data_IF_949677378774
#
_entry.id   IF_949677378774
#
_cell.length_a   1.000
_cell.length_b   1.000
_cell.length_c   1.000
_cell.angle_alpha   90.00
_cell.angle_beta   90.00
_cell.angle_gamma   90.00
#
_symmetry.space_group_name_H-M   'P 1'
#
loop_
_entity.id
_entity.type
_entity.pdbx_description
1 polymer ?
#
# COMPACT_ATOMS: atom_id res chain seq x y z
N UNK A 1 3.89 27.99 -3.43
CA UNK A 1 4.26 27.31 -4.54
C UNK A 1 4.69 26.28 -4.36
N UNK A 2 6.12 26.02 -4.82
CA UNK A 2 7.19 25.48 -4.85
C UNK A 2 7.24 24.26 -3.11
N UNK A 3 7.04 24.68 -2.36
CA UNK A 3 6.85 23.40 -1.57
C UNK A 3 6.23 22.49 -1.40
N UNK A 4 4.57 22.57 -2.07
CA UNK A 4 3.29 21.66 -1.93
C UNK A 4 3.80 20.88 -3.23
N UNK A 5 4.54 21.53 -4.70
CA UNK A 5 5.06 20.17 -6.01
C UNK A 5 6.08 19.19 -4.74
N UNK A 6 7.08 20.26 -4.16
CA UNK A 6 8.31 18.79 -3.78
C UNK A 6 7.53 17.55 -2.92
N UNK A 7 6.41 18.28 -1.99
CA UNK A 7 6.41 17.36 -1.05
C UNK A 7 4.98 16.28 -1.70
N UNK A 8 4.32 16.68 -3.05
CA UNK A 8 3.53 15.57 -4.12
C UNK A 8 4.72 15.04 -4.41
N UNK A 9 5.56 15.16 -4.90
CA UNK A 9 6.88 14.57 -5.84
C UNK A 9 7.51 13.54 -4.88
N UNK A 10 7.98 14.15 -3.80
CA UNK A 10 8.23 13.29 -2.80
C UNK A 10 7.30 11.99 -2.30
N UNK A 11 5.85 12.56 -2.15
CA UNK A 11 4.42 11.43 -1.84
C UNK A 11 4.79 10.50 -3.48
N UNK A 12 4.53 10.62 -4.56
CA UNK A 12 4.56 10.00 -5.78
C UNK A 12 5.59 8.84 -5.81
N UNK A 13 7.19 9.33 -5.12
CA UNK A 13 8.13 8.73 -5.35
C UNK A 13 8.10 7.48 -3.59
N UNK A 14 7.82 7.76 -2.45
CA UNK A 14 7.71 7.34 -1.59
C UNK A 14 6.48 6.27 -2.10
N UNK A 15 5.69 6.14 -2.31
CA UNK A 15 4.49 5.41 -3.19
C UNK A 15 5.29 4.31 -4.01
N UNK A 16 5.97 4.98 -4.85
CA UNK A 16 6.38 3.79 -5.86
C UNK A 16 7.10 2.79 -5.33
N UNK A 17 8.40 3.59 -4.58
CA UNK A 17 9.73 2.96 -3.98
C UNK A 17 8.44 1.76 -2.81
N UNK A 18 7.26 2.29 -2.12
CA UNK A 18 6.95 1.16 -1.58
C UNK A 18 5.89 0.09 -1.67
N UNK A 19 5.27 0.43 -3.26
CA UNK A 19 4.75 -0.88 -3.58
C UNK A 19 5.97 -1.37 -4.38
N UNK A 20 7.09 -1.27 -5.27
CA UNK A 20 8.53 -2.21 -5.17
C UNK A 20 8.92 -3.08 -4.25
N UNK A 21 8.75 -2.41 -3.19
CA UNK A 21 9.49 -3.24 -1.55
C UNK A 21 8.65 -4.02 -1.68
N UNK A 22 7.04 -3.84 -1.71
CA UNK A 22 6.66 -4.95 -1.08
C UNK A 22 6.08 -6.06 -2.43
N UNK A 23 6.26 -5.41 -3.45
CA UNK A 23 5.81 -6.47 -4.69
C UNK A 23 7.47 -7.39 -4.33
N UNK A 24 8.64 -7.22 -4.00
CA UNK A 24 9.94 -7.90 -3.54
C UNK A 24 9.25 -8.88 -2.86
N UNK A 25 8.82 -7.95 -1.57
CA UNK A 25 9.23 -9.18 -0.09
C UNK A 25 7.80 -9.93 -0.31
N UNK A 26 7.03 -10.00 -1.19
CA UNK A 26 6.21 -10.98 -1.69
C UNK A 26 6.48 -12.32 -2.16
N UNK A 27 7.75 -11.12 -3.39
CA UNK A 27 8.14 -12.36 -4.21
C UNK A 27 8.94 -13.41 -3.60
N UNK A 28 10.12 -12.73 -2.31
CA UNK A 28 10.84 -13.24 -1.52
C UNK A 28 9.92 -14.76 -0.06
N UNK A 29 9.35 -13.97 -0.14
CA UNK A 29 8.01 -14.96 0.57
C UNK A 29 7.68 -16.20 -0.33
N UNK A 30 6.80 -15.81 -1.17
CA UNK A 30 6.45 -16.97 -2.32
C UNK A 30 7.63 -18.05 -2.50
N UNK A 31 9.18 -17.44 -2.80
CA UNK A 31 10.35 -17.79 -2.81
C UNK A 31 10.30 -19.01 -1.99
N UNK A 32 10.42 -18.17 -0.76
CA UNK A 32 10.80 -19.02 0.51
C UNK A 32 10.30 -20.47 0.86
N UNK A 33 8.78 -20.33 0.46
CA UNK A 33 7.59 -21.48 0.87
C UNK A 33 7.47 -22.22 -0.68
N UNK A 34 7.82 -22.22 -1.65
CA UNK A 34 8.14 -22.69 -2.52
C UNK A 34 6.81 -23.00 -3.59
N UNK A 35 6.39 -22.01 -3.28
CA UNK A 35 4.76 -21.18 -4.17
C UNK A 35 4.57 -20.09 -5.03
N UNK A 36 5.91 -20.17 -6.12
CA UNK A 36 6.10 -19.28 -6.60
C UNK A 36 5.58 -19.78 -7.85
N UNK A 37 3.82 -18.67 -8.06
CA UNK A 37 3.04 -19.25 -9.44
C UNK A 37 3.04 -17.96 -9.58
N UNK A 38 2.92 -17.42 -11.26
CA UNK A 38 2.90 -16.35 -12.10
C UNK A 38 1.55 -15.65 -11.89
N UNK A 39 0.40 -16.81 -11.62
CA UNK A 39 -0.78 -16.07 -11.70
C UNK A 39 -1.40 -15.63 -10.21
N UNK A 40 -0.70 -16.44 -9.20
CA UNK A 40 -0.47 -15.43 -7.72
C UNK A 40 0.32 -13.93 -7.86
N UNK A 41 0.97 -13.99 -8.30
CA UNK A 41 1.67 -12.88 -8.62
C UNK A 41 1.53 -11.67 -9.44
N UNK A 42 0.92 -12.31 -10.57
CA UNK A 42 0.23 -11.23 -11.61
C UNK A 42 -1.12 -11.00 -10.94
N UNK A 43 -1.84 -11.75 -10.63
CA UNK A 43 -2.84 -11.36 -9.30
C UNK A 43 -2.41 -10.32 -8.10
N UNK A 44 -1.52 -10.57 -7.59
CA UNK A 44 -1.08 -9.19 -6.77
C UNK A 44 -0.81 -8.11 -7.33
N UNK A 45 0.48 -8.31 -8.21
CA UNK A 45 0.19 -6.99 -9.14
C UNK A 45 -0.81 -6.34 -9.62
N UNK A 46 -2.14 -6.68 -10.25
CA UNK A 46 -3.59 -6.46 -10.59
C UNK A 46 -3.92 -5.78 -8.96
N UNK A 47 -4.08 -5.71 -7.92
CA UNK A 47 -4.53 -4.90 -7.11
C UNK A 47 -3.61 -3.82 -6.86
N UNK A 48 -2.15 -4.29 -6.77
CA UNK A 48 -1.28 -3.11 -6.31
C UNK A 48 -1.45 -1.85 -7.65
N UNK A 49 -1.84 -2.13 -8.93
CA UNK A 49 -2.36 -1.33 -9.90
C UNK A 49 -3.22 -0.46 -10.18
N UNK A 50 -4.05 -1.36 -9.09
CA UNK A 50 -5.42 -0.36 -8.68
C UNK A 50 -5.29 0.76 -7.79
N UNK A 51 -3.86 0.63 -6.56
CA UNK A 51 -3.55 1.78 -5.45
C UNK A 51 -2.56 2.65 -6.63
N UNK A 52 -1.81 2.24 -7.87
CA UNK A 52 -1.43 3.34 -8.61
C UNK A 52 -2.39 4.07 -9.17
N UNK A 53 -3.84 3.83 -9.88
CA UNK A 53 -4.86 4.20 -10.55
C UNK A 53 -5.31 5.13 -9.31
N UNK A 54 -5.69 4.82 -8.14
CA UNK A 54 -5.94 5.81 -7.29
C UNK A 54 -4.87 7.16 -7.30
N UNK A 55 -3.46 7.00 -7.21
CA UNK A 55 -3.05 8.16 -6.83
C UNK A 55 -3.11 8.72 -8.23
N UNK A 56 -2.67 8.14 -9.36
CA UNK A 56 -2.96 8.98 -10.96
C UNK A 56 -4.48 9.48 -10.51
N UNK A 57 -5.15 9.15 -10.61
CA UNK A 57 -6.37 10.27 -10.24
C UNK A 57 -6.47 10.86 -9.35
N UNK A 58 -5.63 10.65 -8.64
CA UNK A 58 -5.70 11.99 -7.31
C UNK A 58 -4.95 12.98 -8.19
N UNK A 59 -3.75 12.77 -8.97
CA UNK A 59 -2.62 13.93 -10.10
C UNK A 59 -3.83 14.13 -10.54
N UNK A 60 -4.67 13.80 -11.66
CA UNK A 60 -5.42 14.15 -12.45
C UNK A 60 -6.67 15.39 -11.92
N UNK A 61 -7.26 14.34 -10.73
CA UNK A 61 -8.21 15.42 -10.18
C UNK A 61 -7.74 16.87 -9.47
N UNK A 62 -6.68 16.70 -8.72
CA UNK A 62 -5.87 17.81 -8.14
C UNK A 62 -5.65 18.73 -9.47
N UNK A 63 -4.71 18.35 -9.97
CA UNK A 63 -4.25 18.81 -11.09
C UNK A 63 -5.19 19.72 -12.26
N UNK A 64 -6.30 18.93 -12.52
CA UNK A 64 -7.73 19.94 -13.17
C UNK A 64 -8.55 20.52 -12.52
N UNK A 65 -8.45 20.72 -11.52
CA UNK A 65 -9.20 22.29 -10.47
C UNK A 65 -8.42 23.16 -11.15
N UNK A 66 -7.35 23.44 -11.61
CA UNK A 66 -6.97 24.60 -12.25
C UNK A 66 -7.26 24.79 -13.92
N UNK A 67 -8.40 23.95 -14.42
CA UNK A 67 -9.19 24.04 -15.36
C UNK A 67 -10.14 24.18 -15.62
N UNK A 68 -10.79 23.28 -14.17
CA UNK A 68 -12.22 23.23 -13.95
C UNK A 68 -12.53 23.72 -13.17
N UNK A 69 -13.67 25.06 -12.70
CA UNK A 69 -14.13 25.66 -11.99
C UNK A 69 -15.05 24.42 -10.83
N UNK A 70 -14.40 24.02 -9.60
CA UNK A 70 -15.08 23.06 -8.95
C UNK A 70 -16.15 24.18 -7.33
N UNK A 71 -15.26 25.40 -7.42
CA UNK A 71 -16.04 26.48 -6.37
C UNK A 71 -15.25 25.76 -4.79
N UNK A 72 -14.13 24.84 -5.00
CA UNK A 72 -13.77 24.28 -3.64
C UNK A 72 -11.97 23.68 -4.30
N UNK A 73 -11.24 24.19 -3.55
CA UNK A 73 -10.09 23.21 -4.11
C UNK A 73 -9.35 21.55 -3.05
N UNK A 74 -9.46 20.88 -3.70
CA UNK A 74 -9.26 19.42 -2.60
C UNK A 74 -7.49 18.96 -3.02
N UNK A 75 -7.18 19.03 -2.26
CA UNK A 75 -5.63 18.35 -1.76
C UNK A 75 -6.21 16.68 -1.89
N UNK A 76 -5.61 16.20 -3.04
CA UNK A 76 -5.65 14.67 -3.14
C UNK A 76 -4.71 14.25 -3.23
N UNK A 77 -3.38 14.23 -3.49
CA UNK A 77 -2.28 13.40 -3.93
C UNK A 77 -1.87 12.98 -2.53
N UNK A 78 -1.36 13.92 -1.67
CA UNK A 78 -0.92 13.45 -0.07
C UNK A 78 -1.72 12.87 0.53
N UNK A 79 -3.06 12.68 0.60
CA UNK A 79 -3.85 11.83 1.60
C UNK A 79 -3.48 10.93 0.81
N UNK A 80 -4.21 10.99 -0.27
CA UNK A 80 -3.86 9.30 -1.29
C UNK A 80 -2.76 8.78 -1.24
N UNK A 81 -1.37 9.72 -1.04
CA UNK A 81 -0.02 9.09 -0.98
C UNK A 81 -0.14 8.48 1.13
N UNK A 82 -0.41 9.11 1.97
CA UNK A 82 -0.43 8.62 2.51
C UNK A 82 -1.31 7.45 2.59
N UNK A 83 -2.42 7.13 2.36
CA UNK A 83 -3.21 6.03 2.56
C UNK A 83 -2.59 4.90 1.83
N UNK A 84 -2.05 5.02 0.69
CA UNK A 84 -1.24 3.53 0.30
C UNK A 84 -0.14 3.54 0.72
N UNK A 85 0.80 4.34 0.95
CA UNK A 85 1.80 4.22 2.09
C UNK A 85 1.81 3.20 3.27
N UNK A 86 0.50 3.38 3.91
CA UNK A 86 0.16 2.75 5.17
C UNK A 86 -0.24 1.16 4.45
N UNK A 87 -0.95 1.37 3.47
CA UNK A 87 -1.45 -0.27 3.06
C UNK A 87 0.11 -1.14 2.45
N UNK A 88 0.96 -0.59 1.89
CA UNK A 88 1.56 -1.60 1.60
C UNK A 88 2.83 -1.40 2.71
N UNK A 89 2.96 -0.42 3.44
CA UNK A 89 3.83 -1.32 5.09
C UNK A 89 3.08 -2.15 5.73
N UNK A 90 1.51 -1.82 5.56
CA UNK A 90 0.92 -3.41 6.37
C UNK A 90 1.69 -4.54 5.75
N UNK A 91 1.84 -4.61 4.46
CA UNK A 91 1.33 -5.88 3.38
C UNK A 91 2.80 -5.98 3.71
N UNK A 92 3.72 -5.46 3.56
CA UNK A 92 5.69 -5.92 3.76
C UNK A 92 5.94 -6.45 5.19
N UNK A 93 5.28 -5.72 5.97
CA UNK A 93 5.15 -6.26 7.76
C UNK A 93 5.33 -8.05 7.46
N UNK A 94 3.70 -7.84 6.70
CA UNK A 94 3.10 -9.39 6.53
C UNK A 94 3.71 -10.44 6.25
N UNK A 95 4.63 -9.14 5.05
CA UNK A 95 5.67 -10.68 4.12
C UNK A 95 6.78 -10.81 4.83
N UNK A 96 7.25 -9.92 5.26
CA UNK A 96 9.10 -10.20 6.18
C UNK A 96 8.38 -11.14 7.36
N UNK A 97 7.28 -10.67 8.28
CA UNK A 97 6.90 -11.38 9.33
C UNK A 97 6.90 -13.19 9.11
N UNK A 98 6.23 -13.30 7.70
CA UNK A 98 6.34 -14.82 7.29
C UNK A 98 7.60 -15.52 6.59
N UNK A 99 8.28 -14.45 6.20
CA UNK A 99 10.03 -14.66 6.08
C UNK A 99 10.70 -14.87 7.51
N UNK A 100 10.94 -14.20 8.08
CA UNK A 100 11.24 -13.96 9.50
C UNK A 100 10.58 -14.22 10.61
N UNK A 101 9.96 -15.58 11.12
CA UNK A 101 9.12 -15.55 12.39
C UNK A 101 9.83 -14.38 13.67
N UNK A 102 10.78 -14.57 13.99
CA UNK A 102 11.34 -13.78 15.30
C UNK A 102 10.82 -12.41 14.94
N UNK A 103 10.99 -11.96 13.81
CA UNK A 103 10.05 -10.24 13.44
C UNK A 103 8.71 -10.72 13.71
N UNK A 104 8.12 -11.48 13.64
CA UNK A 104 6.85 -11.87 13.72
C UNK A 104 5.94 -11.65 15.36
N UNK A 105 6.96 -12.01 16.27
CA UNK A 105 6.96 -11.88 17.49
C UNK A 105 7.01 -10.75 18.43
N UNK A 106 7.65 -9.56 17.28
CA UNK A 106 8.49 -8.55 17.74
C UNK A 106 7.11 -7.23 18.62
N UNK A 107 7.36 -6.39 19.04
CA UNK A 107 6.56 -5.35 19.38
C UNK A 107 6.15 -4.41 17.98
N UNK A 108 6.52 -4.48 16.84
CA UNK A 108 5.89 -3.42 15.73
C UNK A 108 5.11 -4.63 15.32
N UNK A 109 5.17 -5.83 14.91
CA UNK A 109 4.36 -6.80 14.51
C UNK A 109 2.70 -6.74 15.11
N UNK A 110 2.38 -6.38 16.59
CA UNK A 110 2.29 -6.55 17.38
C UNK A 110 0.85 -5.13 17.05
N UNK A 111 1.97 -4.33 16.28
CA UNK A 111 0.96 -2.65 16.27
C UNK A 111 0.01 -2.93 14.89
N UNK A 112 0.36 -3.41 14.23
CA UNK A 112 -0.39 -4.08 12.78
C UNK A 112 -1.18 -5.43 12.59
N UNK A 113 -1.44 -6.09 13.74
CA UNK A 113 -2.12 -7.38 13.63
C UNK A 113 -3.52 -6.41 14.21
N UNK A 114 -4.29 -6.39 13.07
CA UNK A 114 -5.71 -5.99 12.63
C UNK A 114 -6.31 -7.53 13.40
N UNK A 115 -6.84 -6.91 14.90
CA UNK A 115 -7.25 -8.34 15.64
C UNK A 115 -8.70 -8.89 14.66
N UNK A 116 -8.06 -10.07 14.27
CA UNK A 116 -9.30 -11.35 13.62
C UNK A 116 -9.54 -12.21 15.01
N UNK A 117 -10.65 -11.75 15.41
CA UNK A 117 -11.02 -12.47 16.32
C UNK A 117 -11.00 -13.89 15.47
N UNK A 118 -11.12 -15.15 15.80
CA UNK A 118 -11.98 -15.82 15.35
C UNK A 118 -13.24 -16.00 15.78
N UNK A 119 -14.62 -16.13 14.66
CA UNK A 119 -15.62 -15.97 14.94
C UNK A 119 -16.08 -17.85 15.59
N UNK A 120 -16.05 -17.76 16.36
CA UNK A 120 -16.39 -19.08 17.34
C UNK A 120 -18.23 -18.95 17.02
N UNK A 121 -18.46 -19.05 16.09
CA UNK A 121 -19.81 -19.29 15.92
C UNK A 121 -20.29 -21.39 16.63
N UNK A 122 -20.67 -20.91 17.67
CA UNK A 122 -21.20 -21.66 18.50
C UNK A 122 -22.54 -21.98 18.05
N UNK A 123 -23.06 -23.01 17.41
CA UNK A 123 -24.35 -23.45 16.71
C UNK A 123 -24.93 -23.79 17.99
N UNK A 124 -25.85 -23.32 18.60
CA UNK A 124 -26.58 -24.00 19.51
C UNK A 124 -28.42 -24.35 18.87
#
# INVERSE_FOLDING_TARGET
MHFMQTSEIAALSIVALLICLDYLTGLMKAAMQHDISSEKMRLGLWHKSGLVLVMVLAEVVERGQQYLDMGFAVPLIIPAGVYISITEISSILENIGEINPEIKTGPIMGLFRSGKEPNNGTQA
#
